data_IF_421671573589
#
_entry.id   IF_421671573589
#
_cell.length_a   1.000
_cell.length_b   1.000
_cell.length_c   1.000
_cell.angle_alpha   90.00
_cell.angle_beta   90.00
_cell.angle_gamma   90.00
#
_symmetry.space_group_name_H-M   'P 1'
#
loop_
_entity.id
_entity.type
_entity.pdbx_description
1 polymer ?
#
# COMPACT_ATOMS: atom_id res chain seq x y z
N UNK A 1 -14.12 -19.31 -0.06
CA UNK A 1 -13.13 -19.21 1.04
C UNK A 1 -13.03 -18.86 2.17
N UNK A 2 -14.47 -18.69 3.10
CA UNK A 2 -14.51 -18.81 4.24
C UNK A 2 -14.06 -19.71 4.91
N UNK A 3 -13.78 -20.85 4.58
CA UNK A 3 -12.54 -21.93 5.40
C UNK A 3 -11.47 -21.18 5.41
N UNK A 4 -10.76 -20.63 4.23
CA UNK A 4 -9.71 -20.36 4.34
C UNK A 4 -9.32 -19.01 5.27
N UNK A 5 -10.16 -18.33 5.13
CA UNK A 5 -10.04 -16.94 5.91
C UNK A 5 -10.20 -16.96 7.33
N UNK A 6 -11.23 -17.97 7.69
CA UNK A 6 -11.62 -18.11 9.18
C UNK A 6 -10.58 -18.99 9.78
N UNK A 7 -9.51 -19.76 8.75
CA UNK A 7 -8.45 -20.81 9.33
C UNK A 7 -7.35 -19.40 9.66
N UNK A 8 -6.78 -18.76 8.45
CA UNK A 8 -5.37 -17.64 8.06
C UNK A 8 -5.89 -17.05 9.51
N UNK A 9 -7.39 -16.42 9.83
CA UNK A 9 -7.59 -14.88 10.97
C UNK A 9 -7.29 -16.27 12.72
N UNK A 10 -7.09 -17.18 12.86
CA UNK A 10 -7.44 -18.49 13.69
C UNK A 10 -5.77 -18.51 13.95
N UNK A 11 -4.85 -18.40 12.87
CA UNK A 11 -3.42 -18.81 13.13
C UNK A 11 -2.69 -17.47 13.30
N UNK A 12 -3.30 -16.05 13.35
CA UNK A 12 -2.35 -15.25 13.45
C UNK A 12 -1.58 -14.55 12.55
N UNK A 13 -2.25 -15.09 10.94
CA UNK A 13 -1.99 -14.66 9.94
C UNK A 13 -2.53 -13.60 9.00
N UNK A 14 -1.20 -12.42 8.65
CA UNK A 14 -1.52 -11.69 7.98
C UNK A 14 -1.85 -11.35 6.54
N UNK A 15 -2.75 -11.28 5.59
CA UNK A 15 -3.08 -11.51 4.59
C UNK A 15 -2.70 -10.15 3.46
N UNK A 16 -1.96 -10.47 2.55
CA UNK A 16 -1.77 -9.62 1.73
C UNK A 16 -2.64 -9.93 0.41
N UNK A 17 -2.82 -8.91 -0.41
CA UNK A 17 -3.85 -8.94 -1.11
C UNK A 17 -3.13 -7.82 -2.44
N UNK A 18 -3.18 -7.83 -3.41
CA UNK A 18 -2.83 -6.77 -4.73
C UNK A 18 -4.49 -5.95 -4.85
N UNK A 19 -4.18 -4.75 -4.33
CA UNK A 19 -4.89 -3.57 -4.86
C UNK A 19 -4.58 -2.55 -5.94
N UNK A 20 -5.02 -2.04 -6.87
CA UNK A 20 -5.36 -0.78 -7.82
C UNK A 20 -4.91 -1.93 -8.93
N UNK A 21 -5.03 -0.68 -10.20
CA UNK A 21 -4.04 -1.47 -11.36
C UNK A 21 -3.24 -1.87 -11.51
N UNK A 22 -3.23 -3.20 -12.32
CA UNK A 22 -2.19 -4.14 -12.38
C UNK A 22 -1.55 -3.87 -14.01
N UNK A 23 0.26 -3.67 -14.23
CA UNK A 23 0.59 -3.38 -15.30
C UNK A 23 1.28 -4.38 -15.77
N UNK A 24 2.31 -5.02 -14.63
CA UNK A 24 3.53 -5.68 -14.67
C UNK A 24 3.03 -7.30 -15.08
N UNK A 25 1.91 -7.64 -14.46
CA UNK A 25 1.35 -8.52 -15.27
C UNK A 25 0.38 -8.85 -15.48
N UNK A 26 0.07 -9.91 -16.26
CA UNK A 26 -1.54 -10.86 -17.12
C UNK A 26 -2.47 -11.73 -16.20
N UNK A 27 -3.48 -10.22 -15.80
CA UNK A 27 -4.39 -10.12 -15.11
C UNK A 27 -5.53 -10.82 -16.09
N UNK A 28 -6.81 -11.44 -15.08
CA UNK A 28 -7.89 -11.91 -15.25
C UNK A 28 -9.05 -10.81 -15.75
N UNK A 29 -8.99 -10.15 -14.43
CA UNK A 29 -9.81 -8.41 -14.97
C UNK A 29 -9.21 -7.38 -13.50
N UNK A 30 -9.12 -5.88 -14.09
CA UNK A 30 -8.79 -5.31 -13.06
C UNK A 30 -9.51 -4.58 -12.33
N UNK A 31 -10.84 -5.57 -12.41
CA UNK A 31 -12.34 -5.30 -11.78
C UNK A 31 -11.62 -6.06 -10.06
N UNK A 32 -10.60 -6.83 -9.60
CA UNK A 32 -10.39 -7.54 -8.70
C UNK A 32 -9.68 -7.28 -7.84
N UNK A 33 -9.00 -6.03 -8.67
CA UNK A 33 -8.05 -5.26 -7.53
C UNK A 33 -8.60 -4.26 -7.08
N UNK A 34 -9.80 -4.01 -6.61
CA UNK A 34 -10.50 -3.29 -5.87
C UNK A 34 -11.01 -3.70 -4.72
N UNK A 35 -10.33 -2.83 -3.93
CA UNK A 35 -10.35 -2.89 -2.16
C UNK A 35 -11.75 -3.52 -1.71
N UNK A 36 -12.78 -3.00 -2.11
CA UNK A 36 -14.12 -3.47 -1.78
C UNK A 36 -14.20 -4.87 -1.39
N UNK A 37 -14.04 -5.57 -1.80
CA UNK A 37 -13.52 -7.26 -2.49
C UNK A 37 -12.79 -7.75 -1.32
N UNK A 38 -12.10 -6.94 -0.73
CA UNK A 38 -11.76 -7.21 0.95
C UNK A 38 -12.54 -7.89 2.08
N UNK A 39 -13.62 -6.72 2.03
CA UNK A 39 -14.60 -7.08 2.92
C UNK A 39 -14.39 -8.44 3.49
N UNK A 40 -14.88 -9.84 2.68
CA UNK A 40 -14.99 -11.14 3.12
C UNK A 40 -14.29 -11.67 3.95
N UNK A 41 -12.85 -11.41 3.32
CA UNK A 41 -11.38 -11.56 4.41
C UNK A 41 -11.82 -10.95 5.33
N UNK A 42 -11.49 -9.61 5.97
CA UNK A 42 -12.14 -8.97 7.15
C UNK A 42 -12.97 -9.08 7.86
N UNK A 43 -14.23 -9.52 7.38
CA UNK A 43 -15.23 -10.05 8.16
C UNK A 43 -14.84 -11.14 9.11
N UNK A 44 -13.62 -11.63 8.88
CA UNK A 44 -12.90 -13.26 9.58
C UNK A 44 -12.42 -12.62 11.02
N UNK A 45 -12.22 -11.66 10.84
CA UNK A 45 -11.59 -10.76 12.11
C UNK A 45 -9.64 -10.96 12.51
N UNK A 46 -9.06 -11.56 10.80
CA UNK A 46 -7.67 -11.38 10.92
C UNK A 46 -7.82 -9.95 10.16
N UNK A 47 -5.86 -10.01 10.28
CA UNK A 47 -5.25 -8.77 9.78
C UNK A 47 -4.91 -8.57 7.85
N UNK A 48 -5.95 -7.52 7.35
CA UNK A 48 -5.35 -7.74 5.87
C UNK A 48 -4.47 -6.43 5.28
N UNK A 49 -3.32 -6.84 4.54
CA UNK A 49 -3.07 -5.74 3.92
C UNK A 49 -3.40 -5.44 2.52
N UNK A 50 -4.00 -4.39 2.40
CA UNK A 50 -4.00 -3.86 0.54
C UNK A 50 -3.08 -3.42 0.02
N UNK A 51 -1.98 -3.92 -0.70
CA UNK A 51 -0.72 -4.03 -1.24
C UNK A 51 -1.19 -2.52 -2.28
N UNK A 52 -0.52 -1.63 -2.23
CA UNK A 52 -0.80 -1.05 -3.13
C UNK A 52 -1.80 0.47 -2.81
N UNK A 53 -2.50 0.25 -1.64
CA UNK A 53 -3.69 1.16 -1.38
C UNK A 53 -4.84 1.42 -2.51
N UNK A 54 -5.11 0.82 -3.22
CA UNK A 54 -6.12 0.55 -4.31
C UNK A 54 -5.21 1.55 -5.32
N UNK A 55 -4.53 2.14 -5.27
CA UNK A 55 -3.77 3.08 -6.29
C UNK A 55 -3.59 3.03 -7.86
N UNK A 56 -3.90 3.52 -8.66
CA UNK A 56 -3.67 3.34 -10.30
C UNK A 56 -2.80 4.86 -10.69
N UNK A 57 -2.33 4.29 -11.76
CA UNK A 57 -1.79 5.16 -12.63
C UNK A 57 -2.88 6.04 -12.98
N UNK A 58 -2.42 7.13 -13.80
CA UNK A 58 -2.72 8.60 -14.02
C UNK A 58 -3.59 8.12 -15.21
N UNK A 59 -3.53 7.53 -16.01
CA UNK A 59 -4.03 6.76 -17.05
C UNK A 59 -5.21 6.33 -16.83
N UNK A 60 -4.82 5.50 -15.86
CA UNK A 60 -6.35 3.80 -16.00
C UNK A 60 -7.03 5.05 -16.06
N UNK A 61 -8.55 3.86 -15.99
CA UNK A 61 -10.04 4.16 -16.48
C UNK A 61 -10.55 4.04 -15.08
N UNK A 62 -10.11 3.76 -13.91
CA UNK A 62 -10.79 3.53 -12.36
C UNK A 62 -9.91 3.80 -12.23
N UNK A 63 -10.10 4.70 -10.58
CA UNK A 63 -9.16 5.04 -9.46
C UNK A 63 -10.02 4.01 -7.95
N UNK A 64 -8.88 3.56 -7.88
CA UNK A 64 -9.83 2.14 -6.69
C UNK A 64 -9.53 3.12 -5.09
N UNK A 65 -8.38 4.23 -4.90
CA UNK A 65 -8.27 4.56 -4.06
C UNK A 65 -9.27 5.03 -2.68
N UNK A 66 -10.47 5.79 -3.14
CA UNK A 66 -11.75 5.97 -2.67
C UNK A 66 -12.05 4.73 -2.02
N UNK A 67 -12.28 3.72 -2.49
CA UNK A 67 -12.66 2.41 -1.59
C UNK A 67 -11.49 1.63 -1.14
N UNK A 68 -10.48 2.02 -1.20
CA UNK A 68 -9.34 1.91 0.06
C UNK A 68 -10.11 2.70 1.29
N UNK A 69 -10.05 4.14 1.13
CA UNK A 69 -10.26 4.59 2.11
C UNK A 69 -11.53 4.75 2.96
N UNK A 70 -12.25 4.46 2.04
CA UNK A 70 -14.15 3.93 2.92
C UNK A 70 -13.91 2.70 3.42
N UNK A 71 -12.87 1.72 2.79
CA UNK A 71 -12.43 0.43 4.16
C UNK A 71 -12.13 0.22 5.56
N UNK A 72 -10.37 1.68 4.89
CA UNK A 72 -10.51 1.78 6.49
C UNK A 72 -10.72 2.55 7.20
N UNK A 73 -11.54 3.28 6.84
CA UNK A 73 -12.47 3.55 8.21
C UNK A 73 -13.77 3.06 8.70
N UNK A 74 -13.94 1.62 7.79
CA UNK A 74 -14.69 0.71 8.32
C UNK A 74 -14.45 -0.45 9.08
N UNK A 75 -13.16 -0.49 8.83
CA UNK A 75 -12.32 -2.02 9.00
C UNK A 75 -10.95 -1.17 9.82
N UNK A 76 -10.97 -1.60 11.35
CA UNK A 76 -9.81 -1.89 11.84
C UNK A 76 -8.76 -2.52 11.94
N UNK A 77 -9.05 -3.58 11.21
CA UNK A 77 -8.10 -4.88 11.13
C UNK A 77 -7.57 -4.41 9.43
N UNK A 78 -7.94 -3.61 8.77
CA UNK A 78 -7.06 -3.23 7.46
C UNK A 78 -6.20 -2.06 7.35
N UNK A 79 -5.53 -2.75 6.87
CA UNK A 79 -3.27 -2.04 6.35
C UNK A 79 -3.74 -1.91 5.54
N UNK A 80 -2.97 -0.47 4.82
CA UNK A 80 -2.16 -0.18 3.25
C UNK A 80 -0.80 -0.74 3.37
N UNK A 81 0.01 -0.47 2.10
CA UNK A 81 1.61 -0.85 2.20
C UNK A 81 1.48 0.42 0.73
N UNK A 82 2.68 1.39 1.01
CA UNK A 82 3.30 1.83 0.14
C UNK A 82 3.77 1.25 -1.20
N UNK A 83 3.66 -0.15 -2.04
CA UNK A 83 4.28 -0.81 -2.83
C UNK A 83 3.96 0.14 -3.80
N UNK A 84 4.75 0.60 -4.90
CA UNK A 84 5.03 0.78 -6.15
C UNK A 84 4.47 2.36 -6.31
N UNK A 85 3.93 2.67 -4.95
CA UNK A 85 3.75 4.39 -4.64
C UNK A 85 4.72 5.52 -5.21
N UNK A 86 5.84 5.36 -5.31
CA UNK A 86 6.75 6.08 -5.70
C UNK A 86 7.56 5.99 -6.71
N UNK A 87 6.51 5.32 -7.97
CA UNK A 87 6.53 5.46 -9.34
C UNK A 87 6.06 6.49 -10.28
N UNK A 88 6.56 6.86 -11.28
CA UNK A 88 6.28 7.81 -12.20
C UNK A 88 4.71 8.09 -12.58
N UNK A 89 4.04 7.04 -12.99
CA UNK A 89 2.90 6.91 -13.45
C UNK A 89 1.37 7.00 -11.81
N UNK A 90 2.48 6.97 -10.82
CA UNK A 90 1.76 6.92 -9.82
C UNK A 90 1.64 8.37 -8.84
N UNK A 91 1.78 9.52 -9.94
CA UNK A 91 2.40 10.71 -9.20
C UNK A 91 2.03 11.39 -8.09
N UNK A 92 0.89 11.26 -7.59
CA UNK A 92 0.46 12.19 -6.28
C UNK A 92 -0.02 10.88 -5.46
N UNK A 93 0.52 9.57 -5.26
CA UNK A 93 -0.27 8.45 -4.42
C UNK A 93 0.06 8.85 -2.97
N UNK A 94 1.72 8.64 -2.74
CA UNK A 94 2.60 9.53 -1.46
C UNK A 94 1.55 10.52 -1.19
N UNK A 95 1.72 11.64 -1.61
CA UNK A 95 1.27 12.71 -1.37
C UNK A 95 -0.39 13.01 -0.89
N UNK A 96 -1.38 12.06 -1.97
CA UNK A 96 -2.62 12.10 -1.29
C UNK A 96 -3.03 11.15 0.14
N UNK A 97 -1.76 10.04 0.12
CA UNK A 97 -2.09 9.01 1.06
C UNK A 97 -1.37 9.60 2.36
N UNK A 98 -0.44 10.58 2.45
CA UNK A 98 -0.05 11.40 3.42
C UNK A 98 -0.60 12.43 4.11
N UNK A 99 -1.67 12.94 3.27
CA UNK A 99 -2.82 13.98 3.55
C UNK A 99 -4.27 13.36 4.12
N UNK A 100 -4.41 12.10 4.58
CA UNK A 100 -5.25 11.32 5.20
C UNK A 100 -4.74 11.50 6.68
N UNK A 101 -5.82 11.28 7.59
CA UNK A 101 -5.92 10.99 8.60
C UNK A 101 -5.27 9.91 9.44
N UNK A 102 -4.52 10.56 10.65
CA UNK A 102 -3.76 9.62 11.50
C UNK A 102 -4.42 8.41 12.08
N UNK A 103 -5.52 8.24 11.93
CA UNK A 103 -6.06 6.90 12.07
C UNK A 103 -5.90 6.14 10.94
N UNK A 104 -6.01 6.58 9.53
CA UNK A 104 -5.42 6.13 8.39
C UNK A 104 -4.01 5.99 8.19
N UNK A 105 -2.99 6.55 8.63
CA UNK A 105 -1.47 6.74 7.63
C UNK A 105 -0.96 6.22 9.13
N UNK A 106 -1.83 6.19 10.45
CA UNK A 106 -1.23 4.78 11.31
C UNK A 106 -0.86 3.17 10.67
N UNK A 107 -1.80 3.12 10.29
CA UNK A 107 -2.15 1.75 9.47
C UNK A 107 -1.61 1.79 8.34
N UNK A 108 -0.45 2.29 7.71
CA UNK A 108 0.59 2.45 6.61
C UNK A 108 1.23 1.42 6.67
N UNK A 109 1.85 0.77 5.94
CA UNK A 109 3.67 -0.08 6.20
C UNK A 109 4.50 0.22 4.88
N UNK A 110 5.54 0.34 5.04
CA UNK A 110 6.62 0.62 3.80
C UNK A 110 6.05 -0.94 3.14
N UNK A 111 6.20 -0.85 2.02
CA UNK A 111 6.62 -1.78 0.49
C UNK A 111 6.84 -0.94 -0.32
N UNK A 112 8.09 -1.85 -0.85
CA UNK A 112 8.61 -1.23 -2.71
C UNK A 112 7.82 -2.13 -3.80
N UNK A 113 7.54 -2.89 -3.80
CA UNK A 113 7.63 -4.28 -4.87
C UNK A 113 8.99 -4.06 -5.47
N UNK A 114 9.77 -4.64 -4.89
CA UNK A 114 11.12 -4.61 -5.72
C UNK A 114 10.86 -5.97 -6.72
N UNK A 115 11.12 -5.91 -8.02
CA UNK A 115 12.09 -5.16 -8.75
C UNK A 115 11.41 -3.93 -9.38
N UNK A 116 10.50 -3.46 -9.18
CA UNK A 116 10.09 -1.79 -9.88
C UNK A 116 10.65 -1.13 -9.09
N UNK A 117 11.27 -0.08 -10.08
CA UNK A 117 12.18 0.91 -9.66
C UNK A 117 11.34 2.14 -9.12
N UNK A 118 11.88 2.90 -8.20
CA UNK A 118 10.91 4.16 -8.05
C UNK A 118 11.68 5.43 -9.02
N UNK A 119 11.05 6.55 -9.09
CA UNK A 119 11.13 7.06 -9.83
C UNK A 119 11.48 8.45 -8.70
N UNK A 120 12.14 9.32 -8.93
CA UNK A 120 12.38 10.43 -8.41
C UNK A 120 11.88 11.81 -8.73
N UNK A 121 11.56 12.03 -10.49
CA UNK A 121 10.85 12.68 -10.70
C UNK A 121 9.58 13.49 -9.94
N UNK A 122 8.82 13.23 -9.63
CA UNK A 122 7.46 12.95 -8.93
C UNK A 122 8.00 13.73 -7.27
N UNK A 123 8.97 13.45 -6.94
CA UNK A 123 8.92 13.53 -5.68
C UNK A 123 10.06 14.59 -5.13
N UNK A 124 10.95 15.26 -6.43
CA UNK A 124 12.34 16.11 -6.37
C UNK A 124 12.27 17.05 -5.06
N UNK A 125 10.61 17.71 -4.91
CA UNK A 125 10.67 19.09 -3.87
C UNK A 125 10.83 18.08 -2.39
N UNK A 126 10.39 16.92 -2.57
CA UNK A 126 10.47 16.18 -1.18
C UNK A 126 12.08 15.34 -0.83
N UNK A 127 12.26 14.48 -1.64
CA UNK A 127 13.33 13.96 -1.59
C UNK A 127 14.62 14.21 -2.06
N UNK A 128 14.60 15.49 -2.74
CA UNK A 128 16.29 16.10 -3.17
C UNK A 128 16.34 15.68 -4.76
N UNK A 129 16.88 16.64 -5.46
CA UNK A 129 17.63 16.13 -6.30
C UNK A 129 18.63 15.30 -6.62
N UNK A 130 19.80 15.11 -5.47
CA UNK A 130 20.49 14.13 -5.56
C UNK A 130 20.55 13.33 -4.55
N UNK A 131 19.15 12.76 -3.59
CA UNK A 131 18.88 11.67 -2.83
C UNK A 131 20.45 10.62 -2.71
N UNK A 132 20.78 10.44 -1.28
CA UNK A 132 21.73 9.25 -0.98
C UNK A 132 21.17 8.06 -1.19
N UNK A 133 22.15 7.10 -1.29
CA UNK A 133 21.85 5.77 -1.79
C UNK A 133 20.94 5.44 -3.26
N UNK A 134 21.11 6.62 -4.13
CA UNK A 134 20.56 6.38 -5.53
C UNK A 134 20.80 5.26 -6.13
N UNK A 135 22.02 4.60 -6.11
CA UNK A 135 21.98 3.39 -6.47
C UNK A 135 21.76 2.18 -6.40
N UNK A 136 21.12 2.02 -4.80
CA UNK A 136 20.00 0.94 -4.50
C UNK A 136 18.46 1.29 -4.49
N UNK A 137 17.74 0.73 -5.50
CA UNK A 137 16.61 0.65 -5.57
C UNK A 137 15.57 0.82 -4.27
N UNK A 138 16.08 -0.17 -3.74
CA UNK A 138 15.18 -0.23 -2.13
C UNK A 138 15.18 1.15 -1.31
N UNK A 139 16.46 1.65 -0.86
CA UNK A 139 17.38 2.52 -0.53
C UNK A 139 16.41 3.44 -1.06
N UNK A 140 16.28 3.94 -2.35
CA UNK A 140 15.82 4.89 -2.76
C UNK A 140 14.63 4.98 -2.68
N UNK A 141 13.86 3.89 -3.05
CA UNK A 141 12.30 3.76 -2.65
C UNK A 141 11.85 4.12 -1.27
N UNK A 142 12.50 4.05 -0.01
CA UNK A 142 12.51 3.82 1.19
C UNK A 142 12.91 5.48 1.38
N UNK A 143 13.71 5.87 1.18
CA UNK A 143 14.07 7.84 0.80
C UNK A 143 12.90 8.37 0.43
N UNK A 144 12.47 8.55 -0.65
CA UNK A 144 11.47 8.86 -1.23
C UNK A 144 10.40 8.71 -0.69
N UNK A 145 10.12 7.37 0.36
CA UNK A 145 8.69 7.44 0.86
C UNK A 145 8.47 8.13 2.24
N UNK A 146 10.13 8.32 3.18
CA UNK A 146 10.28 8.75 4.20
C UNK A 146 10.16 10.55 3.97
N UNK A 147 10.09 11.01 3.13
CA UNK A 147 9.80 12.73 2.84
C UNK A 147 8.30 12.55 2.76
N UNK A 148 7.53 11.95 3.04
CA UNK A 148 6.09 12.00 3.54
C UNK A 148 5.60 11.53 5.14
N UNK A 149 4.57 12.26 4.99
CA UNK A 149 4.36 12.40 6.71
C UNK A 149 3.27 10.79 7.02
N UNK A 150 3.84 10.03 7.07
CA UNK A 150 3.32 8.86 7.72
C UNK A 150 3.31 8.72 8.92
N UNK A 151 2.92 7.36 9.97
CA UNK A 151 3.29 6.83 11.27
C UNK A 151 4.66 7.40 11.61
N UNK A 152 5.03 7.27 12.79
CA UNK A 152 6.68 6.66 13.44
C UNK A 152 6.90 5.72 13.13
N UNK A 153 5.86 4.90 13.04
CA UNK A 153 6.20 3.29 13.03
C UNK A 153 6.11 2.92 11.78
N UNK A 154 6.33 3.54 10.42
CA UNK A 154 5.72 3.48 9.31
C UNK A 154 6.59 1.80 8.64
N UNK A 155 7.88 1.99 8.57
CA UNK A 155 8.74 1.20 8.67
C UNK A 155 9.00 -0.27 9.27
N UNK A 156 8.44 -0.24 10.35
CA UNK A 156 8.74 -1.46 11.22
C UNK A 156 7.09 -1.64 11.48
N UNK A 157 5.93 -0.97 10.97
CA UNK A 157 4.73 -1.47 11.57
C UNK A 157 4.30 -3.05 10.97
N UNK A 158 4.83 -3.78 9.91
CA UNK A 158 4.92 -4.70 9.41
C UNK A 158 5.46 -5.69 10.55
N UNK A 159 6.44 -5.50 11.62
CA UNK A 159 7.23 -6.57 12.42
C UNK A 159 6.26 -6.45 13.88
N UNK A 160 5.41 -5.39 14.29
CA UNK A 160 4.32 -5.65 15.37
C UNK A 160 3.19 -6.76 14.71
N UNK A 161 3.00 -6.55 13.48
CA UNK A 161 1.60 -7.38 13.17
C UNK A 161 1.82 -8.92 12.84
N UNK A 162 3.73 -8.71 12.85
CA UNK A 162 4.22 -10.29 12.82
C UNK A 162 4.38 -10.91 14.08
N UNK A 163 4.46 -9.93 15.52
CA UNK A 163 4.89 -10.51 16.59
C UNK A 163 2.78 -10.93 17.06
N UNK A 164 2.95 -12.32 17.14
CA UNK A 164 2.13 -13.38 18.12
C UNK A 164 2.72 -13.57 19.00
#
# INVERSE_FOLDING_TARGET
FDPFYKHAANMGMVLVFHTGYEHSCKVISQKFTDPAKLQRALDHGGTVIAAHCGTCAFFDREDYYPHFIEMMNRNDNLYGDTAVMAGFVRLAACKRLSLESESITSRIIHGSDYPIPPSRIPHLRRAGFFPPNRKNLLDLDLHIKRAYNYSPQYENLILDLLQD
#
